data_IF_821046640264
#
_entry.id   IF_821046640264
#
_cell.length_a   1.000
_cell.length_b   1.000
_cell.length_c   1.000
_cell.angle_alpha   90.00
_cell.angle_beta   90.00
_cell.angle_gamma   90.00
#
_symmetry.space_group_name_H-M   'P 1'
#
loop_
_entity.id
_entity.type
_entity.pdbx_description
1 polymer ?
#
# COMPACT_ATOMS: atom_id res chain seq x y z
N UNK A 1 -15.06 0.34 8.02
CA UNK A 1 -14.66 1.65 6.96
C UNK A 1 -13.12 0.31 6.89
N UNK A 2 -12.86 -0.45 5.77
CA UNK A 2 -11.79 -0.96 4.94
C UNK A 2 -10.45 0.39 5.53
N UNK A 3 -9.54 -0.34 6.13
CA UNK A 3 -8.19 0.28 6.48
C UNK A 3 -7.13 0.98 5.11
N UNK A 4 -6.78 1.41 5.29
CA UNK A 4 -5.40 1.80 4.36
C UNK A 4 -4.45 0.83 4.65
N UNK A 5 -4.17 0.87 3.31
CA UNK A 5 -2.92 -0.31 2.95
C UNK A 5 -1.93 0.17 2.69
N UNK A 6 -0.53 -0.65 3.03
CA UNK A 6 0.64 0.01 3.14
C UNK A 6 1.28 -0.87 2.79
N UNK A 7 2.68 -0.61 2.00
CA UNK A 7 3.84 -1.17 1.64
C UNK A 7 5.43 -1.35 2.50
N UNK A 8 5.80 -2.23 3.33
CA UNK A 8 6.23 -1.60 4.53
C UNK A 8 7.70 -2.46 4.11
N UNK A 9 8.58 -2.26 4.69
CA UNK A 9 10.25 -3.34 4.41
C UNK A 9 9.73 -4.26 5.49
N UNK A 10 10.21 -5.50 5.21
CA UNK A 10 10.39 -6.83 5.98
C UNK A 10 11.33 -7.75 6.18
N UNK A 11 11.97 -7.66 6.70
CA UNK A 11 13.45 -8.24 6.29
C UNK A 11 14.12 -8.34 5.22
N UNK A 12 14.47 -9.09 4.09
CA UNK A 12 14.54 -8.64 3.00
C UNK A 12 14.04 -8.13 1.93
N UNK A 13 12.85 -7.99 1.98
CA UNK A 13 11.98 -7.96 1.07
C UNK A 13 10.97 -7.16 1.77
N UNK A 14 9.25 -6.87 0.85
CA UNK A 14 8.38 -6.08 1.80
C UNK A 14 7.38 -6.65 1.67
N UNK A 15 6.41 -6.44 2.68
CA UNK A 15 5.11 -6.65 2.77
C UNK A 15 3.91 -6.09 2.67
N UNK A 16 2.94 -6.20 2.09
CA UNK A 16 1.53 -5.64 2.18
C UNK A 16 0.80 -6.07 3.77
N UNK A 17 0.44 -4.69 4.45
CA UNK A 17 -0.30 -4.98 5.46
C UNK A 17 -1.63 -4.39 5.27
N UNK A 18 -2.70 -3.95 5.98
CA UNK A 18 -3.43 -3.33 6.82
C UNK A 18 -3.35 -2.49 7.79
N UNK A 19 -3.07 -0.90 7.73
CA UNK A 19 -3.35 -0.05 8.55
C UNK A 19 -4.03 -0.62 9.83
N UNK A 20 -3.20 -0.86 11.05
CA UNK A 20 -3.31 -1.58 12.40
C UNK A 20 -3.60 -3.08 12.16
N UNK A 21 -3.06 -3.70 11.17
CA UNK A 21 -3.44 -4.91 11.23
C UNK A 21 -1.83 -5.48 12.16
N UNK A 22 -2.28 -6.77 12.94
CA UNK A 22 -0.45 -7.40 13.54
C UNK A 22 0.58 -8.06 12.57
N UNK A 23 -0.78 -8.56 11.23
CA UNK A 23 0.17 -9.41 10.17
C UNK A 23 0.05 -8.55 8.88
N UNK A 24 1.16 -9.39 8.26
CA UNK A 24 0.79 -9.40 6.68
C UNK A 24 -0.08 -9.73 6.13
N UNK A 25 -1.00 -8.57 5.34
CA UNK A 25 -1.61 -9.30 4.29
C UNK A 25 -0.54 -10.56 3.34
N UNK A 26 0.72 -9.96 2.93
CA UNK A 26 1.17 -10.97 2.02
C UNK A 26 2.64 -10.46 1.90
N UNK A 27 3.98 -11.33 1.72
CA UNK A 27 5.31 -11.16 1.71
C UNK A 27 5.54 -11.11 -0.05
N UNK A 28 6.27 -10.14 -0.13
CA UNK A 28 7.21 -10.25 -1.31
C UNK A 28 8.61 -9.65 -1.50
N UNK A 29 9.24 -10.34 -2.33
CA UNK A 29 10.81 -10.02 -2.34
C UNK A 29 11.52 -9.07 -2.92
N UNK A 30 10.43 -8.11 -3.95
CA UNK A 30 10.88 -6.99 -4.46
C UNK A 30 9.71 -5.72 -4.00
N UNK A 31 9.97 -4.58 -3.94
CA UNK A 31 9.57 -3.55 -3.67
C UNK A 31 7.90 -3.21 -4.59
N UNK A 32 8.50 -3.23 -5.93
CA UNK A 32 7.87 -3.30 -7.20
C UNK A 32 6.08 -3.87 -7.13
N UNK A 33 6.65 -5.41 -6.79
CA UNK A 33 5.72 -6.49 -6.44
C UNK A 33 4.30 -6.36 -5.55
N UNK A 34 5.26 -5.66 -4.53
CA UNK A 34 4.30 -5.25 -3.31
C UNK A 34 3.45 -4.31 -3.49
N UNK A 35 3.82 -3.48 -4.54
CA UNK A 35 2.99 -1.71 -4.91
C UNK A 35 2.07 -2.52 -5.84
N UNK A 36 2.20 -3.74 -6.55
CA UNK A 36 1.29 -3.75 -7.86
C UNK A 36 -0.07 -4.93 -6.92
N UNK A 37 0.75 -5.38 -5.81
CA UNK A 37 -0.77 -6.10 -4.81
C UNK A 37 -1.30 -4.83 -4.14
N UNK A 38 -0.44 -4.53 -3.29
CA UNK A 38 -1.02 -3.13 -2.59
C UNK A 38 -2.06 -1.93 -3.27
N UNK A 39 -1.72 -1.81 -4.50
CA UNK A 39 -2.36 -0.92 -5.40
C UNK A 39 -4.00 -1.98 -5.45
N UNK A 40 -3.99 -2.72 -6.23
CA UNK A 40 -5.28 -3.51 -6.21
C UNK A 40 -6.31 -3.59 -4.95
N UNK A 41 -5.74 -3.48 -3.42
CA UNK A 41 -6.39 -3.73 -2.61
C UNK A 41 -6.79 -2.51 -2.58
N UNK A 42 -5.85 -1.36 -2.61
CA UNK A 42 -6.20 0.04 -2.17
C UNK A 42 -7.16 0.04 -3.20
N UNK A 43 -7.53 0.22 -4.48
CA UNK A 43 -8.33 0.33 -5.49
C UNK A 43 -9.76 -0.20 -5.26
N UNK A 44 -9.79 -1.52 -4.59
CA UNK A 44 -10.78 -2.26 -4.18
C UNK A 44 -11.50 -1.22 -3.30
N UNK A 45 -10.60 -1.35 -2.01
CA UNK A 45 -11.42 -0.41 -0.92
C UNK A 45 -11.51 0.74 -1.22
N UNK A 46 -11.10 1.42 -2.09
CA UNK A 46 -11.05 2.69 -2.14
C UNK A 46 -10.63 3.49 -0.74
N UNK A 47 -9.62 3.03 -0.64
CA UNK A 47 -8.59 3.11 0.51
C UNK A 47 -7.24 4.41 0.08
N UNK A 48 -6.15 4.46 0.50
CA UNK A 48 -4.86 4.80 0.55
C UNK A 48 -3.99 3.82 0.59
N UNK A 49 -3.06 3.79 -0.34
CA UNK A 49 -1.48 3.19 -0.36
C UNK A 49 -0.52 4.34 -0.03
N UNK A 50 0.39 3.34 1.02
CA UNK A 50 1.38 3.95 1.46
C UNK A 50 1.99 3.04 1.61
N UNK A 51 3.42 4.05 0.86
CA UNK A 51 4.55 2.94 0.03
C UNK A 51 6.04 3.59 0.86
N UNK A 52 6.75 2.61 1.74
CA UNK A 52 7.62 3.10 2.73
C UNK A 52 9.17 2.34 2.07
N UNK A 53 9.85 3.59 1.80
CA UNK A 53 11.06 3.47 0.92
C UNK A 53 11.79 2.01 2.32
N UNK A 54 13.03 2.16 1.65
CA UNK A 54 13.94 0.68 2.29
C UNK A 54 14.36 1.58 4.07
N UNK A 55 14.46 2.68 4.03
CA UNK A 55 14.75 2.98 5.73
C UNK A 55 13.59 3.71 6.44
N UNK A 56 12.51 3.00 5.92
CA UNK A 56 11.45 2.56 6.76
C UNK A 56 10.13 3.97 6.48
N UNK A 57 10.78 5.01 6.14
CA UNK A 57 9.72 6.00 6.07
C UNK A 57 8.91 6.22 4.95
N UNK A 58 8.26 6.77 5.10
CA UNK A 58 7.52 6.84 3.82
C UNK A 58 7.81 7.34 2.97
N UNK A 59 7.92 7.15 1.64
CA UNK A 59 8.00 7.74 0.21
C UNK A 59 7.33 7.83 -0.57
N UNK A 60 5.82 7.65 -0.56
CA UNK A 60 4.55 7.81 -1.87
C UNK A 60 3.64 7.20 -1.17
N UNK A 61 2.71 7.78 -1.98
CA UNK A 61 1.25 7.71 -1.41
C UNK A 61 0.51 7.84 -2.40
N UNK A 62 -0.35 6.49 -2.84
CA UNK A 62 -1.52 6.82 -3.75
C UNK A 62 -3.11 6.49 -3.03
N UNK A 63 -3.45 7.63 -3.45
CA UNK A 63 -5.39 7.80 -3.17
C UNK A 63 -5.77 7.73 -3.90
N UNK A 64 -7.08 6.68 -3.13
CA UNK A 64 -8.18 5.95 -4.22
C UNK A 64 -9.33 6.11 -3.63
N UNK A 65 -9.50 6.22 -2.27
CA UNK A 65 -10.68 6.79 -1.60
C UNK A 65 -11.33 8.18 -1.94
N UNK A 66 -10.82 9.28 -2.08
CA UNK A 66 -10.96 10.25 -2.61
C UNK A 66 -10.74 10.75 -3.91
N UNK A 67 -10.31 10.50 -4.72
CA UNK A 67 -10.32 10.51 -5.90
C UNK A 67 -11.41 11.50 -6.64
N UNK A 68 -11.91 12.61 -6.78
CA UNK A 68 -12.63 13.41 -7.70
C UNK A 68 -12.47 12.73 -8.81
N UNK A 69 -12.71 12.93 -9.04
CA UNK A 69 -12.86 12.60 -10.06
C UNK A 69 -12.46 12.78 -10.90
N UNK A 70 -12.60 12.96 -11.48
CA UNK A 70 -11.79 12.66 -11.98
C UNK A 70 -10.93 12.94 -12.26
N UNK A 71 -10.18 12.81 -12.39
CA UNK A 71 -9.64 14.17 -12.38
C UNK A 71 -9.75 13.99 -13.90
N UNK A 72 -9.54 13.94 -14.14
CA UNK A 72 -9.59 14.28 -14.84
C UNK A 72 -8.98 13.49 -15.39
N UNK A 73 -9.38 13.05 -15.68
CA UNK A 73 -9.23 13.03 -15.97
C UNK A 73 -8.87 12.44 -16.42
#
# INVERSE_FOLDING_TARGET
MPANVWVVVHGSGWAVKREGAASASKVFTTQQAAIDYGRGLARKDHVELLIQGKDGKIRDRDSHGNDPYPPKG
#
